data_IF_130345187785
#
_entry.id   IF_130345187785
#
_cell.length_a   1.000
_cell.length_b   1.000
_cell.length_c   1.000
_cell.angle_alpha   90.00
_cell.angle_beta   90.00
_cell.angle_gamma   90.00
#
_symmetry.space_group_name_H-M   'P 1'
#
loop_
_entity.id
_entity.type
_entity.pdbx_description
1 polymer ?
#
# COMPACT_ATOMS: atom_id res chain seq x y z
N UNK A 1 88.11 -19.11 16.93
CA UNK A 1 86.84 -20.46 17.39
C UNK A 1 86.51 -21.08 15.86
N UNK A 2 86.49 -21.74 15.42
CA UNK A 2 85.47 -22.46 13.94
C UNK A 2 83.98 -23.18 14.79
N UNK A 3 83.17 -22.45 14.45
CA UNK A 3 81.77 -22.59 14.35
C UNK A 3 81.33 -24.15 13.48
N UNK A 4 81.45 -25.05 14.12
CA UNK A 4 80.82 -26.48 13.53
C UNK A 4 79.75 -26.18 12.76
N UNK A 5 79.25 -26.02 11.51
CA UNK A 5 78.58 -26.20 10.89
C UNK A 5 78.08 -27.80 10.98
N UNK A 6 76.72 -27.65 12.01
CA UNK A 6 75.72 -28.93 11.92
C UNK A 6 75.31 -29.59 10.80
N UNK A 7 76.01 -30.25 9.92
CA UNK A 7 74.66 -30.83 8.98
C UNK A 7 73.46 -31.10 9.51
N UNK A 8 72.17 -30.90 8.85
CA UNK A 8 71.10 -31.20 9.67
C UNK A 8 70.51 -32.69 8.25
N UNK A 9 70.25 -33.51 8.68
CA UNK A 9 69.72 -34.89 8.31
C UNK A 9 68.77 -34.68 7.79
N UNK A 10 68.53 -34.57 6.12
CA UNK A 10 67.18 -35.00 5.67
C UNK A 10 66.60 -36.00 6.13
N UNK A 11 65.02 -35.51 6.39
CA UNK A 11 63.94 -36.41 6.28
C UNK A 11 63.77 -37.74 5.51
N UNK A 12 64.34 -38.70 5.73
CA UNK A 12 64.50 -39.68 4.96
C UNK A 12 63.04 -40.49 4.96
N UNK A 13 62.36 -40.01 5.92
CA UNK A 13 60.55 -41.06 6.21
C UNK A 13 59.85 -39.70 6.09
N UNK A 14 58.77 -38.94 4.75
CA UNK A 14 58.13 -38.19 4.61
C UNK A 14 56.88 -38.62 4.93
N UNK A 15 55.94 -38.55 6.07
CA UNK A 15 54.50 -38.98 6.12
C UNK A 15 53.87 -37.98 5.43
N UNK A 16 53.50 -38.21 3.88
CA UNK A 16 52.16 -37.97 3.41
C UNK A 16 51.09 -37.90 4.45
N UNK A 17 50.70 -37.24 4.98
CA UNK A 17 49.20 -36.86 5.03
C UNK A 17 48.09 -36.21 4.59
N UNK A 18 47.32 -37.47 3.76
CA UNK A 18 46.42 -36.65 3.30
C UNK A 18 45.28 -35.48 3.87
N UNK A 19 45.90 -34.35 3.68
CA UNK A 19 44.73 -33.35 3.54
C UNK A 19 43.50 -33.21 2.68
N UNK A 20 42.58 -34.08 3.48
CA UNK A 20 41.16 -34.37 3.43
C UNK A 20 40.84 -32.64 3.10
N UNK A 21 40.93 -32.09 2.54
CA UNK A 21 40.25 -30.77 2.02
C UNK A 21 39.29 -31.29 1.52
N UNK A 22 37.99 -31.24 2.24
CA UNK A 22 36.92 -31.82 1.49
C UNK A 22 36.09 -30.60 0.02
N UNK A 23 36.18 -31.46 -0.77
CA UNK A 23 36.60 -30.74 -2.02
C UNK A 23 35.02 -30.26 -1.92
N UNK A 24 34.80 -28.31 -2.37
CA UNK A 24 33.85 -28.18 -2.23
C UNK A 24 33.59 -28.65 -3.60
N UNK A 25 34.03 -28.88 -4.75
CA UNK A 25 33.28 -29.54 -5.64
C UNK A 25 32.76 -30.54 -5.54
N UNK A 26 31.60 -31.17 -5.61
CA UNK A 26 30.42 -32.61 -5.20
C UNK A 26 29.93 -32.38 -3.78
N UNK A 27 29.99 -31.46 -3.29
CA UNK A 27 29.88 -31.51 -1.98
C UNK A 27 28.13 -30.85 -2.13
N UNK A 28 27.17 -31.73 -0.92
CA UNK A 28 25.74 -31.02 -0.89
C UNK A 28 25.43 -29.67 -1.11
N UNK A 29 26.31 -28.45 -0.57
CA UNK A 29 26.19 -27.39 -0.67
C UNK A 29 27.06 -26.69 -2.07
N UNK A 30 27.39 -27.27 -3.10
CA UNK A 30 27.98 -26.76 -4.14
C UNK A 30 26.40 -26.96 -5.40
N UNK A 31 26.27 -28.28 -4.70
CA UNK A 31 24.99 -28.75 -5.66
C UNK A 31 23.53 -27.75 -5.49
N UNK A 32 23.83 -27.63 -3.61
CA UNK A 32 22.66 -26.67 -3.35
C UNK A 32 22.74 -25.26 -4.08
N UNK A 33 23.68 -24.90 -4.33
CA UNK A 33 24.40 -23.25 -4.85
C UNK A 33 24.18 -23.09 -6.40
N UNK A 34 24.45 -24.15 -6.75
CA UNK A 34 24.36 -24.04 -8.40
C UNK A 34 23.01 -24.59 -8.73
N UNK A 35 21.85 -25.29 -8.05
CA UNK A 35 20.46 -25.39 -8.48
C UNK A 35 19.77 -24.17 -8.00
N UNK A 36 20.15 -23.86 -7.04
CA UNK A 36 19.22 -22.51 -6.26
C UNK A 36 18.78 -21.48 -6.84
N UNK A 37 19.67 -20.40 -8.15
CA UNK A 37 19.58 -19.86 -9.05
C UNK A 37 18.29 -20.15 -9.93
N UNK A 38 18.33 -21.73 -10.33
CA UNK A 38 17.61 -22.53 -11.66
C UNK A 38 15.77 -22.50 -10.41
N UNK A 39 15.98 -22.78 -9.82
CA UNK A 39 14.77 -22.78 -8.69
C UNK A 39 13.84 -21.52 -8.81
N UNK A 40 15.43 -20.37 -8.12
CA UNK A 40 14.48 -19.08 -8.03
C UNK A 40 13.78 -18.86 -9.29
N UNK A 41 14.45 -18.67 -10.70
CA UNK A 41 14.33 -18.29 -12.02
C UNK A 41 12.47 -18.61 -12.09
N UNK A 42 12.09 -19.77 -11.71
CA UNK A 42 10.80 -20.25 -12.20
C UNK A 42 9.51 -19.44 -11.11
N UNK A 43 9.84 -19.71 -9.74
CA UNK A 43 9.51 -19.09 -9.01
C UNK A 43 9.24 -16.93 -8.68
N UNK A 44 10.45 -16.17 -9.86
CA UNK A 44 10.27 -15.62 -9.64
C UNK A 44 9.31 -14.73 -10.59
N UNK A 45 9.09 -15.42 -11.81
CA UNK A 45 8.34 -15.57 -13.15
C UNK A 45 6.74 -15.78 -12.68
N UNK A 46 6.70 -16.58 -11.69
CA UNK A 46 5.23 -16.61 -10.94
C UNK A 46 4.65 -15.61 -10.40
N UNK A 47 5.32 -15.47 -9.57
CA UNK A 47 5.23 -14.14 -8.94
C UNK A 47 5.26 -13.19 -9.51
N UNK A 48 5.63 -12.29 -10.55
CA UNK A 48 5.89 -11.41 -11.59
C UNK A 48 4.24 -11.72 -12.42
N UNK A 49 3.91 -13.23 -12.98
CA UNK A 49 2.54 -13.36 -13.70
C UNK A 49 1.88 -12.61 -12.81
N UNK A 50 1.67 -13.45 -11.16
CA UNK A 50 0.57 -13.25 -10.56
C UNK A 50 0.30 -11.35 -10.39
N UNK A 51 1.49 -10.96 -10.17
CA UNK A 51 1.29 -9.51 -9.84
C UNK A 51 1.22 -8.78 -11.24
N UNK A 52 1.56 -9.13 -11.97
CA UNK A 52 0.66 -8.51 -13.78
C UNK A 52 -0.53 -8.67 -13.64
N UNK A 53 -1.14 -10.02 -13.59
CA UNK A 53 -2.38 -10.33 -13.73
C UNK A 53 -3.03 -9.71 -12.74
N UNK A 54 -2.77 -9.24 -11.56
CA UNK A 54 -3.67 -8.43 -10.48
C UNK A 54 -3.74 -6.80 -11.15
N UNK A 55 -2.81 -6.59 -11.35
CA UNK A 55 -2.38 -5.55 -11.81
C UNK A 55 -3.11 -4.88 -13.24
N UNK A 56 -2.83 -5.86 -13.91
CA UNK A 56 -4.58 -5.66 -15.44
C UNK A 56 -5.65 -5.90 -14.97
N UNK A 57 -6.35 -6.38 -13.75
CA UNK A 57 -7.15 -6.59 -13.63
C UNK A 57 -8.07 -5.29 -12.86
N UNK A 58 -8.24 -4.29 -13.68
CA UNK A 58 -8.44 -2.82 -13.50
C UNK A 58 -9.57 -2.26 -12.40
N UNK A 59 -10.79 -3.67 -12.95
CA UNK A 59 -12.34 -3.79 -11.48
C UNK A 59 -12.03 -4.44 -10.00
N UNK A 60 -10.61 -5.49 -10.07
CA UNK A 60 -10.43 -6.23 -8.42
C UNK A 60 -9.63 -5.08 -7.95
N UNK A 61 -9.07 -4.24 -9.24
CA UNK A 61 -7.94 -3.13 -8.35
C UNK A 61 -8.90 -1.58 -8.21
N UNK A 62 -9.98 -1.58 -8.49
CA UNK A 62 -10.96 -0.54 -8.06
C UNK A 62 -11.56 -0.55 -7.40
N UNK A 63 -11.97 -2.54 -7.14
CA UNK A 63 -12.69 -2.44 -5.61
C UNK A 63 -11.87 -2.91 -4.54
N UNK A 64 -10.51 -3.03 -4.73
CA UNK A 64 -9.62 -3.03 -3.68
C UNK A 64 -9.42 -1.67 -3.00
N UNK A 65 -9.13 -0.54 -3.71
CA UNK A 65 -8.84 0.97 -3.53
C UNK A 65 -9.97 1.40 -3.14
N UNK A 66 -11.39 1.21 -3.56
CA UNK A 66 -12.40 1.24 -2.75
C UNK A 66 -12.70 0.82 -1.49
N UNK A 67 -12.61 -0.34 -1.16
CA UNK A 67 -12.23 -1.17 0.09
C UNK A 67 -11.41 -0.33 1.36
N UNK A 68 -10.14 0.08 0.90
CA UNK A 68 -9.18 0.58 1.54
C UNK A 68 -9.69 1.90 1.81
N UNK A 69 -10.49 2.81 1.43
CA UNK A 69 -10.59 3.93 1.12
C UNK A 69 -11.77 4.03 2.22
N UNK A 70 -12.91 3.12 1.90
CA UNK A 70 -13.88 2.87 2.57
C UNK A 70 -13.78 2.70 4.26
N UNK A 71 -12.69 1.60 4.31
CA UNK A 71 -12.08 1.02 5.46
C UNK A 71 -11.64 2.34 6.11
N UNK A 72 -10.51 2.88 5.74
CA UNK A 72 -10.60 4.26 6.28
C UNK A 72 -10.76 5.51 6.85
N UNK A 73 -11.72 5.87 5.57
CA UNK A 73 -12.21 6.94 5.92
C UNK A 73 -13.94 7.07 6.31
N UNK A 74 -14.39 5.88 5.40
CA UNK A 74 -15.92 5.84 5.69
C UNK A 74 -16.73 4.49 6.62
N UNK A 75 -15.25 4.18 7.45
CA UNK A 75 -16.02 3.08 8.30
C UNK A 75 -17.19 3.39 9.56
N UNK A 76 -16.77 4.55 9.80
CA UNK A 76 -17.56 4.80 11.13
C UNK A 76 -19.23 5.59 10.26
N UNK A 77 -19.02 5.81 9.14
CA UNK A 77 -20.21 6.32 8.54
C UNK A 77 -20.94 4.90 8.18
N UNK A 78 -20.50 3.89 7.88
CA UNK A 78 -20.65 2.25 7.65
C UNK A 78 -21.63 1.62 8.67
N UNK A 79 -20.84 1.64 10.00
CA UNK A 79 -21.42 1.65 10.84
C UNK A 79 -22.91 2.23 11.34
N UNK A 80 -22.66 3.57 11.22
CA UNK A 80 -24.30 4.37 11.45
C UNK A 80 -24.78 3.99 10.75
N UNK A 81 -24.84 3.47 9.51
CA UNK A 81 -25.80 3.38 8.55
C UNK A 81 -27.72 2.04 9.70
N UNK A 82 -28.53 3.50 9.07
CA UNK A 82 -29.65 3.00 9.74
C UNK A 82 -30.10 3.83 10.69
N UNK A 83 -29.17 5.13 11.40
CA UNK A 83 -29.23 6.12 12.00
C UNK A 83 -28.85 7.20 11.12
N UNK A 84 -30.03 8.14 11.07
CA UNK A 84 -29.88 8.95 9.99
C UNK A 84 -28.29 10.40 10.53
N UNK A 85 -29.32 10.86 11.83
CA UNK A 85 -28.27 11.82 12.39
C UNK A 85 -26.90 11.35 12.79
N UNK A 86 -26.57 10.00 13.30
CA UNK A 86 -24.99 9.50 13.54
C UNK A 86 -24.10 9.39 11.93
N UNK A 87 -25.40 9.00 10.94
CA UNK A 87 -24.68 8.86 9.82
C UNK A 87 -24.10 9.95 9.15
N UNK A 88 -24.98 10.95 9.04
CA UNK A 88 -24.53 11.79 8.29
C UNK A 88 -23.53 12.72 8.83
N UNK A 89 -23.63 13.24 10.38
CA UNK A 89 -22.31 13.29 11.52
C UNK A 89 -20.56 12.58 10.73
N UNK A 90 -21.29 11.26 10.89
CA UNK A 90 -19.70 10.69 10.32
C UNK A 90 -19.58 11.10 8.85
N UNK A 91 -20.34 10.86 8.62
CA UNK A 91 -19.82 11.08 6.62
C UNK A 91 -19.48 12.29 6.62
N UNK A 92 -19.53 13.13 6.99
CA UNK A 92 -19.23 14.31 6.85
C UNK A 92 -17.96 14.40 7.87
N UNK A 93 -17.71 14.01 8.98
CA UNK A 93 -16.12 13.85 9.43
C UNK A 93 -15.47 12.84 8.32
N UNK A 94 -15.93 11.98 7.31
CA UNK A 94 -15.22 11.29 7.01
C UNK A 94 -14.25 12.16 5.66
N UNK A 95 -15.54 13.15 5.13
CA UNK A 95 -15.06 13.83 4.11
C UNK A 95 -14.34 14.99 4.76
N UNK A 96 -14.16 15.24 5.60
CA UNK A 96 -13.36 16.58 6.57
C UNK A 96 -11.79 15.62 6.64
N UNK A 97 -11.91 14.31 7.23
CA UNK A 97 -10.62 13.80 7.62
C UNK A 97 -10.04 13.43 6.25
N UNK A 98 -10.24 13.09 5.22
CA UNK A 98 -10.11 13.21 4.28
C UNK A 98 -9.18 14.05 2.99
N UNK A 99 -9.98 15.22 3.11
CA UNK A 99 -9.36 16.58 2.78
C UNK A 99 -7.96 17.21 3.96
N UNK A 100 -8.08 16.93 5.32
CA UNK A 100 -7.36 16.87 6.17
C UNK A 100 -6.07 16.41 5.91
N UNK A 101 -6.29 14.80 5.68
CA UNK A 101 -5.06 13.82 5.01
C UNK A 101 -4.19 14.14 3.68
N UNK A 102 -4.94 14.69 2.72
CA UNK A 102 -4.60 14.85 1.48
C UNK A 102 -4.23 16.39 0.79
N UNK A 103 -4.91 17.43 1.61
CA UNK A 103 -4.17 18.63 1.30
C UNK A 103 -3.42 19.05 2.60
N UNK A 104 -3.25 18.35 3.44
CA UNK A 104 -2.30 18.70 4.59
C UNK A 104 -2.62 19.94 5.15
N UNK A 105 -3.98 20.06 5.50
CA UNK A 105 -4.16 21.56 6.07
C UNK A 105 -5.05 21.10 7.56
N UNK A 106 -4.59 22.44 8.13
CA UNK A 106 -5.27 21.91 9.80
C UNK A 106 -7.08 22.40 10.15
N UNK A 107 -7.78 22.39 10.86
CA UNK A 107 -9.11 21.79 11.11
C UNK A 107 -9.64 23.47 10.81
N UNK A 108 -8.80 24.45 11.55
CA UNK A 108 -8.87 25.76 11.23
C UNK A 108 -9.46 26.32 9.79
N UNK A 109 -8.62 25.53 9.45
CA UNK A 109 -8.37 26.41 7.24
C UNK A 109 -9.46 25.76 6.64
N UNK A 110 -10.16 24.59 7.18
CA UNK A 110 -11.27 24.14 6.44
C UNK A 110 -12.38 25.00 6.16
N UNK A 111 -12.26 25.79 5.49
CA UNK A 111 -13.45 26.58 5.11
C UNK A 111 -14.44 26.15 3.24
N UNK A 112 -14.67 26.23 3.15
CA UNK A 112 -15.26 25.55 1.81
C UNK A 112 -14.91 26.24 0.46
N UNK A 113 -14.28 27.71 0.48
CA UNK A 113 -13.81 28.49 -0.15
C UNK A 113 -12.20 27.97 0.02
N UNK A 114 -11.47 27.82 0.93
CA UNK A 114 -10.19 27.68 0.74
C UNK A 114 -10.09 26.03 0.27
N UNK A 115 -11.17 25.13 0.73
CA UNK A 115 -10.79 23.69 0.05
C UNK A 115 -11.33 23.37 -1.48
N UNK A 116 -12.22 24.39 -2.14
CA UNK A 116 -12.19 24.64 -3.68
C UNK A 116 -10.41 25.13 -3.82
N UNK A 117 -10.57 25.99 -3.42
CA UNK A 117 -8.68 26.97 -3.56
C UNK A 117 -8.02 25.77 -3.91
N UNK A 118 -7.81 25.04 -2.91
CA UNK A 118 -6.50 24.06 -2.61
C UNK A 118 -6.93 22.57 -3.89
N UNK A 119 -8.02 22.77 -3.90
CA UNK A 119 -8.16 21.57 -4.62
C UNK A 119 -7.73 21.63 -6.31
N UNK A 120 -8.44 23.22 -6.30
CA UNK A 120 -7.82 23.70 -7.87
C UNK A 120 -6.92 23.60 -8.02
N UNK A 121 -5.25 24.49 -7.31
CA UNK A 121 -4.03 23.87 -6.94
C UNK A 121 -3.26 23.17 -7.16
N UNK A 122 -4.39 21.46 -6.83
CA UNK A 122 -3.81 20.42 -7.20
C UNK A 122 -4.45 19.64 -8.20
N UNK A 123 -4.59 20.21 -9.46
CA UNK A 123 -5.52 20.12 -10.17
C UNK A 123 -6.55 19.02 -10.41
N UNK A 124 -7.17 19.47 -9.43
CA UNK A 124 -8.67 18.39 -9.56
C UNK A 124 -9.76 18.91 -9.94
N UNK A 125 -10.37 18.09 -10.81
CA UNK A 125 -10.91 18.77 -12.02
C UNK A 125 -12.46 18.95 -11.14
N UNK A 126 -13.00 20.27 -11.96
CA UNK A 126 -14.06 21.12 -11.31
C UNK A 126 -15.44 20.31 -11.07
N UNK A 127 -15.20 19.27 -12.20
CA UNK A 127 -16.52 18.55 -11.87
C UNK A 127 -16.53 17.35 -10.51
N UNK A 128 -15.44 17.20 -10.30
CA UNK A 128 -15.10 16.58 -8.76
C UNK A 128 -14.95 17.58 -7.47
N UNK A 129 -14.76 18.80 -7.78
CA UNK A 129 -15.05 19.59 -6.93
C UNK A 129 -16.33 20.15 -6.51
N UNK A 130 -17.10 20.31 -7.92
CA UNK A 130 -18.76 20.27 -7.46
C UNK A 130 -19.32 19.59 -6.72
N UNK A 131 -18.92 18.03 -7.35
CA UNK A 131 -19.35 16.95 -6.92
C UNK A 131 -18.94 16.85 -5.08
N UNK A 132 -18.19 17.06 -4.70
CA UNK A 132 -17.24 16.88 -3.79
C UNK A 132 -18.15 18.02 -2.62
N UNK A 133 -18.23 19.18 -2.93
CA UNK A 133 -18.98 19.99 -2.30
C UNK A 133 -20.41 20.20 -2.26
N UNK A 134 -21.11 18.98 -3.61
CA UNK A 134 -22.87 19.18 -3.37
C UNK A 134 -23.04 17.81 -1.89
N UNK A 135 -21.91 16.71 -2.19
CA UNK A 135 -22.13 15.88 -1.36
C UNK A 135 -21.81 16.57 0.39
N UNK A 136 -21.06 17.29 0.09
CA UNK A 136 -20.44 18.07 1.99
C UNK A 136 -21.91 18.54 1.95
N UNK A 137 -22.34 19.61 1.33
CA UNK A 137 -24.13 19.99 1.48
C UNK A 137 -25.15 19.65 1.64
N UNK A 138 -25.22 18.26 1.10
CA UNK A 138 -26.31 17.19 1.06
C UNK A 138 -26.12 16.51 2.45
N UNK A 139 -24.89 16.35 2.91
CA UNK A 139 -24.74 15.68 4.64
C UNK A 139 -24.97 17.26 5.57
N UNK A 140 -24.90 18.02 5.31
CA UNK A 140 -25.37 19.29 5.92
C UNK A 140 -26.59 19.19 6.30
N UNK A 141 -27.03 19.46 4.97
CA UNK A 141 -28.92 19.68 5.16
C UNK A 141 -29.39 18.37 5.85
N UNK A 142 -28.79 17.06 5.01
CA UNK A 142 -29.98 15.67 5.71
C UNK A 142 -29.99 15.57 6.60
N UNK A 143 -29.35 16.21 7.69
CA UNK A 143 -29.35 16.18 9.18
C UNK A 143 -30.79 16.58 9.74
N UNK A 144 -30.98 17.85 8.82
CA UNK A 144 -32.52 18.42 9.52
C UNK A 144 -33.74 18.01 8.51
N UNK A 145 -33.54 17.72 7.38
CA UNK A 145 -34.13 17.25 6.46
C UNK A 145 -35.09 15.41 7.02
N UNK A 146 -35.82 15.18 5.83
CA UNK A 146 -36.60 13.22 6.56
C UNK A 146 -35.23 13.11 5.19
N UNK A 147 -35.16 11.59 5.70
CA UNK A 147 -34.01 11.24 5.34
C UNK A 147 -34.61 9.33 5.02
N UNK A 148 -34.30 8.65 4.35
CA UNK A 148 -34.71 7.27 3.90
C UNK A 148 -33.35 6.31 4.33
N UNK A 149 -33.73 5.24 4.92
CA UNK A 149 -32.10 4.43 4.43
C UNK A 149 -31.72 4.30 3.12
N UNK A 150 -33.07 4.17 2.01
CA UNK A 150 -31.95 4.19 0.76
C UNK A 150 -31.43 5.46 0.06
N UNK A 151 -31.81 6.87 0.78
CA UNK A 151 -31.56 7.93 0.25
C UNK A 151 -29.53 7.63 1.38
N UNK A 152 -29.41 7.22 2.31
CA UNK A 152 -28.52 7.35 3.20
C UNK A 152 -27.26 6.25 2.54
N UNK A 153 -27.98 5.18 1.51
CA UNK A 153 -27.14 3.85 0.94
C UNK A 153 -26.67 4.71 -0.32
N UNK A 154 -27.62 5.52 -1.14
CA UNK A 154 -26.63 6.86 -2.24
C UNK A 154 -26.06 7.28 -1.52
N UNK A 155 -25.60 7.93 -1.21
CA UNK A 155 -24.89 9.22 -0.40
C UNK A 155 -24.06 8.37 0.30
N UNK A 156 -23.70 6.91 0.31
CA UNK A 156 -22.76 6.06 0.87
C UNK A 156 -21.94 5.65 -0.22
N UNK A 157 -22.75 5.84 -1.53
CA UNK A 157 -21.78 5.05 -2.51
C UNK A 157 -21.48 6.03 -3.18
N UNK A 158 -22.21 7.30 -3.45
CA UNK A 158 -21.70 8.61 -4.16
C UNK A 158 -20.74 9.41 -3.39
N UNK A 159 -20.54 8.89 -2.04
CA UNK A 159 -19.35 9.47 -1.25
C UNK A 159 -17.48 8.51 -1.68
N UNK A 160 -18.26 7.01 -1.66
CA UNK A 160 -17.02 6.69 -2.22
C UNK A 160 -16.45 6.74 -3.45
N UNK A 161 -17.19 6.91 -4.67
CA UNK A 161 -17.05 7.44 -6.00
C UNK A 161 -16.30 8.76 -5.97
N UNK A 162 -16.69 9.62 -5.20
CA UNK A 162 -16.10 11.20 -5.16
C UNK A 162 -14.60 11.15 -4.47
N UNK A 163 -15.15 10.41 -3.27
CA UNK A 163 -13.24 10.35 -2.44
C UNK A 163 -12.41 9.42 -3.67
N UNK A 164 -12.75 8.26 -4.38
CA UNK A 164 -11.93 7.43 -5.22
C UNK A 164 -11.33 8.23 -6.70
N UNK A 165 -12.47 9.14 -7.08
CA UNK A 165 -11.83 10.10 -8.02
C UNK A 165 -11.24 11.16 -7.61
N UNK A 166 -11.34 11.77 -6.74
CA UNK A 166 -10.19 12.67 -5.92
C UNK A 166 -8.97 12.35 -5.75
N UNK A 167 -9.47 10.98 -5.08
CA UNK A 167 -8.02 10.47 -4.95
C UNK A 167 -6.98 9.98 -5.89
N UNK A 168 -7.21 9.78 -7.18
CA UNK A 168 -6.67 9.07 -8.38
C UNK A 168 -5.86 11.33 -8.94
N UNK A 169 -6.76 12.16 -8.46
CA UNK A 169 -6.40 13.43 -9.26
C UNK A 169 -5.24 14.45 -8.04
N UNK A 170 -5.32 14.05 -6.63
CA UNK A 170 -4.64 14.77 -5.82
C UNK A 170 -3.09 14.19 -5.13
#
# INVERSE_FOLDING_TARGET
IQKKEVFQYNKLKTEFTVSAKEDFLGSGLFYGLLFAPLLLIPVVILLRKQKEAKDADAFGNRVRRNNKLVKKYLSEAKKQMGDKVPFYMAMEKALHNFMKAKLHIETVEMSKDNIIELLQERNASEQSISQFMELMNDCEFARYAPATDTAMSNDFDRAIEIITELEKQI
#
